data_IF_589521003349
#
_entry.id   IF_589521003349
#
_cell.length_a   1.000
_cell.length_b   1.000
_cell.length_c   1.000
_cell.angle_alpha   90.00
_cell.angle_beta   90.00
_cell.angle_gamma   90.00
#
_symmetry.space_group_name_H-M   'P 1'
#
loop_
_entity.id
_entity.type
_entity.pdbx_description
1 polymer ?
#
# COMPACT_ATOMS: atom_id res chain seq x y z
N UNK A 1 -12.29 6.40 11.93
CA UNK A 1 -13.49 6.95 10.81
C UNK A 1 -12.77 6.71 9.72
N UNK A 2 -13.15 7.03 8.55
CA UNK A 2 -13.09 6.81 7.02
C UNK A 2 -11.90 8.05 6.61
N UNK A 3 -12.53 9.18 7.52
CA UNK A 3 -11.63 10.58 6.98
C UNK A 3 -10.39 10.11 7.78
N UNK A 4 -10.30 9.75 8.90
CA UNK A 4 -8.95 9.24 9.97
C UNK A 4 -7.64 8.36 8.98
N UNK A 5 -8.46 6.92 8.11
CA UNK A 5 -7.44 6.47 7.75
C UNK A 5 -7.32 6.94 6.23
N UNK A 6 -7.83 8.06 5.48
CA UNK A 6 -7.75 8.62 4.22
C UNK A 6 -6.63 9.09 4.77
N UNK A 7 -6.70 10.16 6.32
CA UNK A 7 -5.16 10.88 5.87
C UNK A 7 -4.13 10.08 6.72
N UNK A 8 -4.09 9.20 6.98
CA UNK A 8 -2.87 8.29 7.52
C UNK A 8 -2.48 7.65 6.44
N UNK A 9 -3.30 7.29 5.45
CA UNK A 9 -2.85 6.87 4.14
C UNK A 9 -1.78 8.26 3.28
N UNK A 10 -2.52 8.78 3.33
CA UNK A 10 -1.60 10.51 3.10
C UNK A 10 -0.58 11.09 3.41
N UNK A 11 -0.22 10.70 5.10
CA UNK A 11 1.04 10.83 5.43
C UNK A 11 1.55 9.87 5.34
N UNK A 12 1.33 8.40 5.51
CA UNK A 12 2.11 7.32 4.39
C UNK A 12 2.72 7.47 3.33
N UNK A 13 1.94 7.98 2.08
CA UNK A 13 2.52 8.56 0.83
C UNK A 13 3.61 9.75 0.56
N UNK A 14 3.28 10.65 1.62
CA UNK A 14 3.91 11.81 1.53
C UNK A 14 5.25 11.93 2.41
N UNK A 15 5.20 10.41 3.54
CA UNK A 15 6.93 10.60 4.29
C UNK A 15 8.14 10.23 3.70
N UNK A 16 8.07 9.43 2.67
CA UNK A 16 9.05 9.34 1.45
C UNK A 16 8.94 8.19 0.95
N UNK A 17 9.83 7.76 -0.07
CA UNK A 17 9.63 6.54 -0.89
C UNK A 17 9.48 5.46 0.04
N UNK A 18 8.70 4.24 -0.98
CA UNK A 18 8.30 3.05 -0.65
C UNK A 18 9.94 2.58 0.13
N UNK A 19 10.28 1.51 1.35
CA UNK A 19 10.97 1.38 2.18
C UNK A 19 12.13 2.21 2.87
N UNK A 20 11.95 3.34 2.76
CA UNK A 20 12.46 4.81 3.67
C UNK A 20 11.99 4.79 5.41
N UNK A 21 12.88 4.64 5.94
CA UNK A 21 12.90 4.87 7.43
C UNK A 21 11.14 5.88 7.68
N UNK A 22 11.20 7.06 6.96
CA UNK A 22 10.09 7.75 7.03
C UNK A 22 8.63 7.15 6.79
N UNK A 23 9.11 6.14 5.70
CA UNK A 23 7.60 5.63 4.96
C UNK A 23 7.34 4.35 6.10
N UNK A 24 8.16 3.55 6.12
CA UNK A 24 7.91 2.54 7.08
C UNK A 24 6.79 2.58 8.38
N UNK A 25 7.76 3.73 9.40
CA UNK A 25 6.82 4.13 10.38
C UNK A 25 5.63 4.87 9.97
N UNK A 26 5.58 5.65 9.28
CA UNK A 26 4.02 5.96 8.81
C UNK A 26 3.25 4.93 8.30
N UNK A 27 3.40 4.13 7.65
CA UNK A 27 3.32 2.95 7.21
C UNK A 27 2.83 1.55 8.32
N UNK A 28 3.33 1.86 9.57
CA UNK A 28 3.19 0.90 10.88
C UNK A 28 1.95 1.74 11.41
N UNK A 29 2.28 2.71 11.99
CA UNK A 29 1.32 3.95 11.94
C UNK A 29 -0.01 3.89 11.47
N UNK A 30 -0.23 3.85 9.59
CA UNK A 30 -1.48 3.32 9.43
C UNK A 30 -2.22 1.96 9.67
N UNK A 31 -1.01 1.22 9.55
CA UNK A 31 -1.53 -0.40 9.91
C UNK A 31 -2.28 -0.73 10.84
N UNK A 32 -1.52 0.09 12.29
CA UNK A 32 -1.71 -0.20 13.29
C UNK A 32 -3.50 0.36 13.53
N UNK A 33 -3.55 1.57 13.01
CA UNK A 33 -5.04 2.00 12.97
C UNK A 33 -6.20 1.32 12.65
N UNK A 34 -5.89 0.77 11.37
CA UNK A 34 -6.45 -0.09 10.18
C UNK A 34 -7.31 -1.43 10.90
N UNK A 35 -6.07 -1.69 12.08
CA UNK A 35 -5.95 -3.44 12.58
C UNK A 35 -6.63 -3.09 14.19
N UNK A 36 -6.96 -1.78 14.49
CA UNK A 36 -7.07 -1.65 15.71
C UNK A 36 -8.70 -1.95 15.88
N UNK A 37 -9.73 -2.65 16.59
CA UNK A 37 -10.85 -3.05 17.04
C UNK A 37 -11.19 -4.03 16.13
N UNK A 38 -10.51 -5.24 16.11
CA UNK A 38 -10.25 -6.34 15.03
C UNK A 38 -10.51 -6.27 13.59
N UNK A 39 -9.78 -4.88 12.75
CA UNK A 39 -9.82 -4.71 11.75
C UNK A 39 -11.14 -4.01 11.04
N UNK A 40 -12.12 -3.66 12.05
CA UNK A 40 -13.28 -3.04 11.87
C UNK A 40 -13.00 -1.25 11.22
N UNK A 41 -12.15 -0.90 11.33
CA UNK A 41 -11.38 0.49 10.97
C UNK A 41 -11.03 0.00 9.28
N UNK A 42 -10.57 -0.88 8.75
CA UNK A 42 -10.00 -1.48 7.75
C UNK A 42 -11.71 -0.86 6.51
N UNK A 43 -11.29 0.08 5.79
CA UNK A 43 -12.67 0.94 4.64
C UNK A 43 -12.43 -0.51 3.83
N UNK A 44 -13.65 -1.40 4.07
CA UNK A 44 -14.16 -2.49 3.39
C UNK A 44 -14.03 -2.09 1.66
N UNK A 45 -15.27 -1.21 1.76
CA UNK A 45 -15.24 -0.62 0.32
C UNK A 45 -13.97 -0.75 -0.37
N UNK A 46 -12.40 -0.12 0.10
CA UNK A 46 -11.50 -0.06 -0.52
C UNK A 46 -11.10 -1.37 -1.12
N UNK A 47 -11.04 -2.07 0.05
CA UNK A 47 -10.70 -3.58 -0.02
C UNK A 47 -10.97 -4.48 -1.13
N UNK A 48 -12.28 -4.35 -1.13
CA UNK A 48 -13.25 -4.88 -1.96
C UNK A 48 -13.12 -4.56 -3.59
N UNK A 49 -12.79 -3.00 -3.64
CA UNK A 49 -12.54 -2.45 -4.87
C UNK A 49 -10.96 -3.26 -5.50
N UNK A 50 -9.60 -3.47 -4.21
CA UNK A 50 -8.27 -3.83 -4.98
C UNK A 50 -9.24 -5.79 -5.10
N UNK A 51 -9.62 -6.32 -4.00
CA UNK A 51 -10.20 -7.83 -4.44
C UNK A 51 -10.30 -7.98 -6.18
N UNK A 52 -11.72 -7.01 -6.25
CA UNK A 52 -12.01 -7.12 -7.85
C UNK A 52 -10.94 -6.85 -8.73
N UNK A 53 -10.48 -5.63 -8.75
CA UNK A 53 -9.39 -5.46 -9.78
C UNK A 53 -8.34 -6.40 -9.76
N UNK A 54 -7.73 -6.91 -8.45
CA UNK A 54 -7.19 -8.28 -8.52
C UNK A 54 -7.72 -9.47 -9.17
N UNK A 55 -9.29 -9.80 -9.00
CA UNK A 55 -9.29 -10.88 -9.63
C UNK A 55 -9.62 -10.78 -10.98
N UNK A 56 -9.86 -9.28 -11.33
CA UNK A 56 -10.47 -9.25 -12.74
C UNK A 56 -8.91 -9.47 -13.78
N UNK A 57 -7.66 -8.87 -12.85
CA UNK A 57 -6.59 -9.25 -13.53
C UNK A 57 -6.21 -10.42 -13.83
N UNK A 58 -6.47 -11.70 -12.60
CA UNK A 58 -5.68 -13.07 -12.69
C UNK A 58 -6.66 -13.60 -13.38
N UNK A 59 -8.24 -13.14 -13.81
CA UNK A 59 -8.71 -13.92 -15.02
C UNK A 59 -8.24 -13.99 -16.27
N UNK A 60 -7.79 -12.77 -16.55
CA UNK A 60 -7.41 -12.44 -17.91
C UNK A 60 -6.03 -12.72 -18.14
N UNK A 61 -5.11 -12.63 -17.06
CA UNK A 61 -3.45 -13.02 -17.40
C UNK A 61 -3.25 -13.78 -16.57
N UNK A 62 -3.58 -14.58 -15.47
CA UNK A 62 -3.27 -15.70 -14.43
C UNK A 62 -2.72 -15.08 -13.30
N UNK A 63 -2.33 -15.82 -12.46
CA UNK A 63 -1.48 -15.57 -11.27
C UNK A 63 0.12 -15.30 -12.21
N UNK A 64 0.49 -15.52 -13.01
CA UNK A 64 2.22 -15.85 -13.44
C UNK A 64 2.86 -14.34 -13.29
N UNK A 65 2.29 -13.29 -13.84
CA UNK A 65 2.41 -11.88 -13.96
C UNK A 65 2.92 -11.61 -12.62
N UNK A 66 1.96 -11.89 -11.51
CA UNK A 66 2.22 -11.47 -10.60
C UNK A 66 3.40 -11.66 -9.40
N UNK A 67 3.99 -13.30 -9.55
CA UNK A 67 4.43 -13.98 -8.90
C UNK A 67 5.89 -14.04 -9.80
N UNK A 68 6.16 -13.29 -11.11
CA UNK A 68 7.10 -12.63 -11.52
C UNK A 68 7.99 -11.90 -10.62
N UNK A 69 8.99 -11.95 -9.55
CA UNK A 69 9.82 -11.30 -9.04
C UNK A 69 10.00 -10.22 -9.56
N UNK A 70 10.16 -9.02 -8.56
CA UNK A 70 10.20 -7.51 -9.21
C UNK A 70 11.45 -7.38 -9.45
N UNK A 71 12.40 -7.52 -10.65
CA UNK A 71 13.62 -7.14 -11.08
C UNK A 71 13.84 -5.41 -10.52
N UNK A 72 15.08 -6.12 -9.21
CA UNK A 72 15.42 -4.78 -8.69
C UNK A 72 15.01 -3.24 -9.51
N UNK A 73 14.16 -3.08 -8.58
CA UNK A 73 13.85 -1.45 -8.17
C UNK A 73 15.46 -0.57 -7.63
N UNK A 74 16.07 -0.75 -8.98
CA UNK A 74 16.96 0.71 -8.02
C UNK A 74 16.69 1.54 -7.98
N UNK A 75 16.90 2.00 -6.83
CA UNK A 75 16.82 3.21 -6.07
C UNK A 75 17.48 4.56 -6.84
N UNK A 76 17.11 4.90 -8.33
CA UNK A 76 17.49 5.49 -8.57
C UNK A 76 17.69 6.74 -7.13
N UNK A 77 18.79 6.97 -6.87
CA UNK A 77 19.57 8.16 -6.04
C UNK A 77 19.56 9.44 -6.73
N UNK A 78 18.62 10.03 -6.53
CA UNK A 78 18.88 11.66 -6.96
C UNK A 78 20.31 12.11 -6.76
N UNK A 79 21.37 11.92 -7.70
CA UNK A 79 22.99 13.27 -7.12
C UNK A 79 22.18 14.58 -7.55
N UNK A 80 22.64 15.52 -7.02
CA UNK A 80 22.26 16.58 -7.68
C UNK A 80 23.93 16.73 -8.08
N UNK A 81 23.58 17.94 -9.56
CA UNK A 81 24.68 18.18 -10.23
C UNK A 81 24.64 19.48 -9.70
#
# INVERSE_FOLDING_TARGET
>A
TAQEASRLAVRAIRSGPPGSLGWSGALETLDSYLRADANRRNPGTTADLIAAALFVLFVEHGCELLLKKGGDRECVSLRPR
#
